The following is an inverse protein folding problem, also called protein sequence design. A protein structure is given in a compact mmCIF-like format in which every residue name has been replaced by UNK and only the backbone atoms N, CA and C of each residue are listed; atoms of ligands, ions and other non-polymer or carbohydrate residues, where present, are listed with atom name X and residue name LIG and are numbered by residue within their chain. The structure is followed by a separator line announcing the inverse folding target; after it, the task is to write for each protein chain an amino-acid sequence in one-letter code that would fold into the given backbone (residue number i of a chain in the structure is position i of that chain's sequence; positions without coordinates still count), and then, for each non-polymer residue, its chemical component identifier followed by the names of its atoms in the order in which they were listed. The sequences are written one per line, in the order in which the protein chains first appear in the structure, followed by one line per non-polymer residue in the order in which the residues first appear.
data_IF_028235580130
#
_entry.id   IF_028235580130
#
_cell.length_a   1.000
_cell.length_b   1.000
_cell.length_c   1.000
_cell.angle_alpha   90.00
_cell.angle_beta   90.00
_cell.angle_gamma   90.00
#
_symmetry.space_group_name_H-M   'P 1'
#
loop_
_entity.id
_entity.type
_entity.pdbx_description
1 polymer ?
#
# COMPACT_ATOMS: atom_id res chain seq x y z
N UNK A 1 7.59 4.54 -5.48
CA UNK A 1 6.85 3.44 -4.61
C UNK A 1 8.38 2.58 -4.43
N UNK A 2 9.01 2.21 -4.76
CA UNK A 2 10.25 1.44 -4.71
C UNK A 2 10.98 1.84 -3.15
N UNK A 3 10.77 3.11 -2.61
CA UNK A 3 11.43 3.51 -1.72
C UNK A 3 10.49 3.78 -0.44
N UNK A 4 8.79 3.93 -0.88
CA UNK A 4 8.10 4.12 0.12
C UNK A 4 7.88 2.89 1.30
N UNK A 5 7.91 3.74 2.61
CA UNK A 5 8.15 3.30 3.85
C UNK A 5 7.13 3.71 4.71
N UNK A 6 6.57 2.75 5.73
CA UNK A 6 5.44 3.06 6.90
C UNK A 6 6.10 4.02 8.01
N UNK A 7 7.12 4.67 7.86
CA UNK A 7 7.86 5.41 8.73
C UNK A 7 6.58 6.81 8.90
N UNK A 8 6.06 7.19 10.70
CA UNK A 8 5.49 7.83 11.20
C UNK A 8 3.95 6.94 11.25
N UNK A 9 4.15 5.62 11.20
CA UNK A 9 2.72 4.69 10.60
C UNK A 9 1.92 5.13 10.12
N UNK A 10 2.60 6.02 8.49
CA UNK A 10 1.55 5.92 7.62
C UNK A 10 1.26 5.02 7.05
N UNK A 11 0.21 4.48 6.22
CA UNK A 11 -0.64 3.14 5.63
C UNK A 11 0.15 3.67 4.02
N UNK A 12 1.22 2.90 2.88
CA UNK A 12 1.37 3.63 1.77
C UNK A 12 0.74 4.11 1.02
N UNK A 13 0.65 4.83 0.19
CA UNK A 13 -0.64 5.18 -1.29
C UNK A 13 -0.45 3.68 -2.22
N UNK A 14 -1.97 3.93 -2.36
CA UNK A 14 -2.25 2.57 -3.35
C UNK A 14 -1.36 3.37 -4.79
N UNK A 15 -1.28 2.00 -5.82
CA UNK A 15 -0.89 2.56 -7.16
C UNK A 15 -1.62 2.17 -8.24
N UNK A 16 -1.86 3.51 -9.26
CA UNK A 16 -2.59 3.07 -10.35
C UNK A 16 -2.15 2.63 -11.42
N UNK A 17 -2.15 1.63 -12.55
CA UNK A 17 -1.90 1.55 -13.90
C UNK A 17 -3.40 2.33 -14.51
N UNK A 18 -2.79 3.16 -15.34
CA UNK A 18 -3.40 3.76 -16.65
C UNK A 18 -3.24 3.47 -17.65
N UNK A 19 -4.37 2.43 -18.35
CA UNK A 19 -3.95 1.80 -19.79
C UNK A 19 -5.10 2.29 -20.77
N UNK A 20 -4.89 3.38 -21.96
CA UNK A 20 -5.94 3.60 -22.46
C UNK A 20 -6.98 4.40 -22.28
N UNK A 21 -7.87 3.83 -22.16
CA UNK A 21 -9.27 4.59 -21.56
C UNK A 21 -9.55 4.40 -20.31
N UNK A 22 -8.83 3.14 -20.02
CA UNK A 22 -9.11 2.41 -18.42
C UNK A 22 -7.93 2.64 -17.37
N UNK A 23 -8.36 2.57 -15.96
CA UNK A 23 -7.53 2.48 -15.28
C UNK A 23 -7.78 1.26 -14.35
N UNK A 24 -6.75 0.88 -13.51
CA UNK A 24 -6.87 -0.36 -12.64
C UNK A 24 -5.71 -0.04 -11.02
N UNK A 25 -6.31 -0.68 -10.11
CA UNK A 25 -5.39 -0.40 -8.83
C UNK A 25 -4.74 -1.48 -8.61
N UNK A 26 -3.37 -1.40 -9.50
CA UNK A 26 -2.66 -2.20 -9.24
C UNK A 26 -1.85 -2.84 -7.89
N UNK A 27 -2.33 -2.15 -6.56
CA UNK A 27 -1.73 -2.04 -5.65
C UNK A 27 -2.64 -1.10 -4.82
N UNK A 28 -3.45 -1.99 -3.69
CA UNK A 28 -4.27 -1.34 -2.81
C UNK A 28 -3.53 -0.65 -2.11
N UNK A 29 -3.92 0.66 -1.01
CA UNK A 29 -3.91 1.02 -0.43
C UNK A 29 -3.65 0.09 0.94
N UNK A 30 -2.26 0.73 1.76
CA UNK A 30 -2.46 -0.09 2.99
C UNK A 30 -3.28 -0.07 4.00
N UNK A 31 -4.14 -0.72 4.99
CA UNK A 31 -4.93 -0.76 6.40
C UNK A 31 -4.05 -0.25 7.27
N UNK A 32 -4.45 -0.29 8.37
CA UNK A 32 -3.80 -0.19 9.90
C UNK A 32 -3.47 -1.66 10.19
N UNK A 33 -4.49 -2.31 9.68
CA UNK A 33 -3.67 -4.25 10.29
C UNK A 33 -3.27 -4.57 9.64
N UNK A 34 -2.62 -3.85 7.97
CA UNK A 34 -1.27 -4.23 7.64
C UNK A 34 -0.43 -3.77 7.52
N UNK A 35 -0.08 -2.47 8.46
CA UNK A 35 0.81 -2.39 9.53
C UNK A 35 1.40 -3.19 10.51
N UNK A 36 0.49 -3.37 11.91
CA UNK A 36 0.81 -4.66 12.83
C UNK A 36 0.70 -6.15 12.14
N UNK A 37 0.45 -5.81 10.95
CA UNK A 37 -0.22 -8.07 11.05
C UNK A 37 1.36 -8.91 11.43
N UNK A 38 2.51 -8.15 11.03
CA UNK A 38 3.91 -9.05 11.21
C UNK A 38 4.54 -8.70 12.95
N UNK A 39 3.72 -7.92 13.82
CA UNK A 39 3.89 -7.77 15.18
C UNK A 39 2.85 -9.20 15.66
N UNK A 40 1.97 -9.48 15.58
CA UNK A 40 1.25 -10.67 16.23
C UNK A 40 1.58 -12.27 15.84
N UNK A 41 2.76 -12.21 15.20
CA UNK A 41 2.92 -13.22 13.91
C UNK A 41 4.23 -14.24 15.20
N UNK A 42 4.25 -14.29 16.79
CA UNK A 42 4.84 -14.31 17.70
C UNK A 42 4.25 -15.32 18.80
#
# INVERSE_FOLDING_TARGET
FAMASNYNARPRPPEILVSGDRFEVIRPRETYEDLIRSESAR
#
